data_IF_901323115248
#
_entry.id   IF_901323115248
#
_cell.length_a   1.000
_cell.length_b   1.000
_cell.length_c   1.000
_cell.angle_alpha   90.00
_cell.angle_beta   90.00
_cell.angle_gamma   90.00
#
_symmetry.space_group_name_H-M   'P 1'
#
loop_
_entity.id
_entity.type
_entity.pdbx_description
1 polymer ?
#
# COMPACT_ATOMS: atom_id res chain seq x y z
N UNK A 1 -54.78 109.22 4.56
CA UNK A 1 -53.91 108.61 5.57
C UNK A 1 -53.95 107.04 6.02
N UNK A 2 -53.54 106.32 6.24
CA UNK A 2 -51.74 106.63 5.45
C UNK A 2 -51.42 104.87 4.79
N UNK A 3 -50.12 105.16 4.13
CA UNK A 3 -49.44 103.87 3.92
C UNK A 3 -48.78 102.90 5.18
N UNK A 4 -47.95 101.91 4.95
CA UNK A 4 -47.24 101.29 3.56
C UNK A 4 -47.45 99.47 3.85
N UNK A 5 -46.77 99.63 2.68
CA UNK A 5 -46.03 98.40 2.27
C UNK A 5 -46.32 96.86 2.91
N UNK A 6 -46.01 96.07 1.96
CA UNK A 6 -44.83 95.26 1.38
C UNK A 6 -45.14 93.18 1.96
N UNK A 7 -44.96 92.59 1.20
CA UNK A 7 -44.66 90.98 1.34
C UNK A 7 -44.98 90.01 1.01
N UNK A 8 -44.22 89.22 -0.20
CA UNK A 8 -43.98 87.99 -0.53
C UNK A 8 -44.56 87.13 -1.55
N UNK A 9 -44.48 87.40 -2.52
CA UNK A 9 -44.75 86.34 -2.91
C UNK A 9 -43.61 85.26 -3.48
N UNK A 10 -44.21 83.82 -1.98
CA UNK A 10 -43.39 82.80 -2.13
C UNK A 10 -44.46 81.81 -1.90
N UNK A 11 -44.45 80.78 -3.03
CA UNK A 11 -45.82 79.65 -3.29
C UNK A 11 -44.79 78.93 -2.90
N UNK A 12 -44.63 77.67 -1.78
CA UNK A 12 -43.95 76.81 -1.57
C UNK A 12 -44.08 75.51 -2.27
N UNK A 13 -43.50 74.33 -2.39
CA UNK A 13 -44.02 73.35 -3.80
C UNK A 13 -45.17 72.18 -3.36
N UNK A 14 -46.18 71.73 -4.38
CA UNK A 14 -46.55 70.72 -4.15
C UNK A 14 -46.28 69.16 -3.23
N UNK A 15 -47.21 69.17 -2.54
CA UNK A 15 -47.15 67.70 -2.15
C UNK A 15 -46.48 66.69 -3.05
N UNK A 16 -44.77 66.53 -2.95
CA UNK A 16 -44.94 64.49 -3.59
C UNK A 16 -45.15 63.61 -2.41
N UNK A 17 -46.70 63.56 -3.01
CA UNK A 17 -47.33 62.11 -2.61
C UNK A 17 -46.53 61.36 -3.76
N UNK A 18 -45.99 60.22 -2.61
CA UNK A 18 -46.12 58.46 -3.23
C UNK A 18 -46.25 58.19 -4.58
N UNK A 19 -45.13 58.14 -5.05
CA UNK A 19 -44.80 57.27 -6.09
C UNK A 19 -43.56 56.07 -5.98
N UNK A 20 -43.40 55.50 -5.15
CA UNK A 20 -42.75 54.39 -4.79
C UNK A 20 -43.10 53.63 -5.75
N UNK A 21 -43.17 53.04 -6.95
CA UNK A 21 -43.53 52.19 -8.14
C UNK A 21 -43.01 50.72 -7.84
N UNK A 22 -43.92 50.04 -8.72
CA UNK A 22 -43.40 48.87 -8.91
C UNK A 22 -41.42 48.22 -8.94
N UNK A 23 -40.69 49.76 -9.66
CA UNK A 23 -39.62 49.43 -10.11
C UNK A 23 -38.45 48.73 -8.86
N UNK A 24 -38.63 49.61 -7.77
CA UNK A 24 -37.65 48.80 -6.55
C UNK A 24 -37.91 47.28 -6.36
N UNK A 25 -39.42 47.15 -6.41
CA UNK A 25 -39.37 45.51 -5.80
C UNK A 25 -39.00 44.32 -6.84
N UNK A 26 -38.76 44.78 -7.94
CA UNK A 26 -38.35 43.99 -9.60
C UNK A 26 -36.74 43.89 -9.12
N UNK A 27 -35.92 45.03 -9.12
CA UNK A 27 -34.60 45.25 -8.43
C UNK A 27 -34.16 44.21 -7.61
N UNK A 28 -34.75 44.26 -6.55
CA UNK A 28 -34.47 43.21 -5.27
C UNK A 28 -34.78 41.56 -5.84
N UNK A 29 -35.62 41.62 -6.64
CA UNK A 29 -36.14 40.07 -6.80
C UNK A 29 -35.02 39.47 -7.86
N UNK A 30 -34.48 40.46 -8.82
CA UNK A 30 -33.17 40.37 -10.02
C UNK A 30 -32.19 39.29 -8.62
N UNK A 31 -31.67 40.49 -7.83
CA UNK A 31 -30.75 40.13 -6.99
C UNK A 31 -30.93 38.71 -5.93
N UNK A 32 -31.83 38.67 -5.64
CA UNK A 32 -32.21 37.37 -4.85
C UNK A 32 -32.09 36.07 -5.85
N UNK A 33 -32.58 36.29 -6.88
CA UNK A 33 -32.51 35.28 -8.19
C UNK A 33 -30.85 35.03 -8.25
N UNK A 34 -30.52 36.09 -8.51
CA UNK A 34 -28.89 35.86 -9.12
C UNK A 34 -28.32 35.22 -7.81
N UNK A 35 -28.67 35.51 -6.52
CA UNK A 35 -27.83 35.16 -5.50
C UNK A 35 -28.33 33.61 -4.96
N UNK A 36 -29.16 33.40 -5.41
CA UNK A 36 -29.64 31.94 -5.21
C UNK A 36 -29.32 31.42 -6.39
N UNK A 37 -29.21 31.62 -7.36
CA UNK A 37 -29.19 30.66 -8.94
C UNK A 37 -27.21 30.52 -8.20
N UNK A 38 -26.26 31.35 -8.30
CA UNK A 38 -25.08 31.36 -7.72
C UNK A 38 -24.57 30.62 -6.56
N UNK A 39 -25.58 30.48 -5.64
CA UNK A 39 -25.41 29.35 -4.79
C UNK A 39 -25.38 28.03 -5.11
N UNK A 40 -26.90 27.69 -5.57
CA UNK A 40 -27.05 26.86 -6.28
C UNK A 40 -25.99 26.13 -7.27
N UNK A 41 -25.45 26.83 -8.29
CA UNK A 41 -24.61 26.33 -8.66
C UNK A 41 -22.89 26.46 -8.00
N UNK A 42 -22.70 27.27 -7.14
CA UNK A 42 -21.73 26.54 -6.21
C UNK A 42 -21.88 25.68 -5.55
N UNK A 43 -22.81 25.02 -4.69
CA UNK A 43 -23.50 23.80 -4.36
C UNK A 43 -23.49 22.57 -5.21
N UNK A 44 -23.41 23.15 -6.33
CA UNK A 44 -23.41 21.62 -7.76
C UNK A 44 -22.39 21.43 -8.00
N UNK A 45 -21.66 22.24 -8.08
CA UNK A 45 -19.67 22.33 -8.10
C UNK A 45 -19.39 21.73 -6.99
N UNK A 46 -19.36 22.41 -6.04
CA UNK A 46 -18.59 22.14 -5.15
C UNK A 46 -18.38 20.88 -4.01
N UNK A 47 -19.87 20.21 -4.22
CA UNK A 47 -19.81 19.35 -3.47
C UNK A 47 -19.64 17.87 -3.96
N UNK A 48 -19.49 17.85 -5.53
CA UNK A 48 -18.89 16.77 -6.25
C UNK A 48 -17.54 16.54 -6.26
N UNK A 49 -16.67 17.92 -6.56
CA UNK A 49 -15.19 17.56 -6.52
C UNK A 49 -14.87 17.21 -4.66
N UNK A 50 -15.58 17.62 -3.98
CA UNK A 50 -15.11 17.77 -2.13
C UNK A 50 -14.93 15.83 -2.24
N UNK A 51 -16.47 15.17 -2.69
CA UNK A 51 -16.60 14.27 -2.45
C UNK A 51 -15.04 13.37 -3.45
N UNK A 52 -14.67 13.33 -4.62
CA UNK A 52 -14.24 12.96 -5.12
C UNK A 52 -12.97 13.32 -5.26
N UNK A 53 -12.38 14.49 -4.71
CA UNK A 53 -11.38 14.47 -3.78
C UNK A 53 -11.39 13.64 -2.27
N UNK A 54 -12.11 13.63 -2.29
CA UNK A 54 -11.96 12.69 -0.39
C UNK A 54 -11.55 11.37 -0.92
N UNK A 55 -12.17 10.91 -1.72
CA UNK A 55 -11.87 9.78 -2.44
C UNK A 55 -10.24 9.33 -3.07
N UNK A 56 -10.18 10.38 -3.65
CA UNK A 56 -8.84 10.15 -4.16
C UNK A 56 -7.68 10.56 -2.86
N UNK A 57 -7.98 10.94 -1.97
CA UNK A 57 -6.88 11.28 -0.89
C UNK A 57 -7.12 9.46 0.25
N UNK A 58 -8.31 9.22 0.12
CA UNK A 58 -8.36 7.71 0.37
C UNK A 58 -7.60 6.76 -0.02
N UNK A 59 -6.86 6.89 -1.04
CA UNK A 59 -6.45 6.20 -1.93
C UNK A 59 -5.12 5.70 -1.38
N UNK A 60 -4.88 4.67 -0.84
CA UNK A 60 -3.72 4.43 -0.51
C UNK A 60 -3.01 2.60 -1.17
N UNK A 61 -1.61 2.63 -0.89
CA UNK A 61 -1.21 1.39 -0.88
C UNK A 61 -1.71 0.43 -0.77
N UNK A 62 -2.62 0.35 0.65
CA UNK A 62 -3.25 -0.26 1.38
C UNK A 62 -4.98 -0.73 0.65
N UNK A 63 -5.43 0.23 0.11
CA UNK A 63 -6.38 0.60 -0.03
C UNK A 63 -6.69 1.09 -1.46
N UNK A 64 -7.06 0.28 -2.49
CA UNK A 64 -7.49 0.56 -3.43
C UNK A 64 -8.89 0.08 -3.69
N UNK A 65 -9.59 -0.35 -2.64
CA UNK A 65 -10.69 -0.58 -2.64
C UNK A 65 -11.95 0.09 -2.74
N UNK A 66 -11.39 1.91 -3.36
CA UNK A 66 -12.11 2.63 -3.05
C UNK A 66 -13.46 2.68 -4.04
N UNK A 67 -14.81 2.84 -3.96
CA UNK A 67 -15.94 3.07 -4.57
C UNK A 67 -15.65 4.86 -4.90
N UNK A 68 -16.28 4.92 -6.61
CA UNK A 68 -16.56 6.19 -7.06
C UNK A 68 -18.17 6.38 -6.81
N UNK A 69 -18.17 7.64 -6.90
CA UNK A 69 -19.78 8.46 -6.29
C UNK A 69 -20.16 7.61 -8.55
N UNK A 70 -21.49 7.49 -8.32
CA UNK A 70 -22.05 7.51 -9.94
C UNK A 70 -21.62 8.56 -10.91
N UNK A 71 -21.49 8.43 -12.14
CA UNK A 71 -20.82 8.71 -13.10
C UNK A 71 -21.86 9.88 -13.26
N UNK A 72 -21.30 11.22 -13.82
CA UNK A 72 -22.21 12.15 -14.32
C UNK A 72 -21.43 12.48 -16.17
N UNK A 73 -22.76 13.25 -16.38
CA UNK A 73 -22.88 13.26 -18.27
C UNK A 73 -22.00 15.23 -17.94
N UNK A 74 -21.32 15.41 -17.24
CA UNK A 74 -20.67 16.47 -17.38
C UNK A 74 -19.20 16.68 -17.05
N UNK A 75 -18.46 17.67 -17.29
CA UNK A 75 -17.09 17.67 -17.21
C UNK A 75 -16.28 17.10 -15.96
N UNK A 76 -16.89 16.89 -14.71
CA UNK A 76 -16.77 16.46 -13.76
C UNK A 76 -17.22 14.90 -14.13
N UNK A 77 -17.76 14.15 -14.56
CA UNK A 77 -17.54 13.07 -14.77
C UNK A 77 -16.55 12.38 -15.75
N UNK A 78 -16.13 13.33 -16.71
CA UNK A 78 -14.62 13.11 -17.54
C UNK A 78 -13.98 12.98 -16.77
N UNK A 79 -13.37 13.79 -15.45
CA UNK A 79 -12.61 13.85 -14.52
C UNK A 79 -12.49 12.54 -13.99
N UNK A 80 -13.80 11.89 -13.23
CA UNK A 80 -14.01 10.80 -12.74
C UNK A 80 -14.01 9.63 -13.37
N UNK A 81 -14.01 9.47 -14.89
CA UNK A 81 -13.59 8.49 -15.38
C UNK A 81 -11.94 7.96 -15.90
N UNK A 82 -11.28 9.44 -15.83
CA UNK A 82 -10.16 9.61 -15.72
C UNK A 82 -9.30 8.86 -14.83
N UNK A 83 -10.17 9.45 -13.47
CA UNK A 83 -9.20 8.35 -12.64
C UNK A 83 -9.93 7.28 -12.33
N UNK A 84 -10.82 6.63 -12.72
CA UNK A 84 -11.18 5.15 -13.15
C UNK A 84 -10.14 4.65 -13.52
N UNK A 85 -9.77 4.81 -15.24
CA UNK A 85 -8.96 4.79 -15.34
C UNK A 85 -7.63 4.34 -14.55
N UNK A 86 -7.28 5.47 -14.15
CA UNK A 86 -5.82 5.62 -13.18
C UNK A 86 -6.03 4.04 -11.80
N UNK A 87 -7.16 4.14 -11.32
CA UNK A 87 -7.10 2.92 -10.24
C UNK A 87 -6.81 1.80 -11.09
N UNK A 88 -7.42 1.86 -11.85
CA UNK A 88 -7.68 0.18 -12.55
C UNK A 88 -6.30 -0.12 -13.09
N UNK A 89 -5.21 0.73 -13.65
CA UNK A 89 -3.91 0.63 -14.24
C UNK A 89 -3.20 0.47 -12.22
N UNK A 90 -3.64 1.18 -11.31
CA UNK A 90 -2.30 1.32 -10.48
C UNK A 90 -2.87 -0.61 -9.61
N UNK A 91 -4.08 -0.84 -9.76
CA UNK A 91 -4.63 -2.28 -9.19
C UNK A 91 -4.23 -3.67 -9.89
N UNK A 92 -4.27 -3.35 -11.57
CA UNK A 92 -3.55 -4.38 -12.03
C UNK A 92 -2.06 -4.04 -11.92
N UNK A 93 -0.93 -2.99 -12.00
CA UNK A 93 0.32 -2.87 -11.18
C UNK A 93 0.62 -3.47 -9.89
N UNK A 94 -0.64 -3.15 -8.93
CA UNK A 94 -0.07 -3.94 -7.59
C UNK A 94 -0.50 -5.10 -7.75
N UNK A 95 -1.44 -6.12 -9.02
CA UNK A 95 -1.66 -7.26 -8.50
C UNK A 95 -0.83 -8.06 -9.33
N UNK A 96 -0.13 -7.31 -10.14
CA UNK A 96 1.23 -7.77 -11.28
C UNK A 96 2.76 -7.74 -10.34
N UNK A 97 2.41 -6.94 -9.62
CA UNK A 97 3.43 -6.72 -8.46
C UNK A 97 3.36 -8.29 -7.34
N UNK A 98 2.62 -8.59 -6.96
CA UNK A 98 2.69 -9.20 -6.45
C UNK A 98 2.15 -10.78 -6.50
N UNK A 99 2.53 -11.33 -8.03
CA UNK A 99 2.64 -12.19 -8.16
C UNK A 99 3.86 -12.69 -8.93
N UNK A 100 4.85 -11.49 -9.24
CA UNK A 100 5.93 -11.17 -9.46
C UNK A 100 6.84 -11.78 -8.34
N UNK A 101 6.51 -10.68 -7.13
CA UNK A 101 7.08 -11.48 -5.92
C UNK A 101 6.95 -13.09 -5.48
N UNK A 102 5.61 -13.59 -5.54
CA UNK A 102 4.76 -14.82 -5.12
C UNK A 102 6.10 -15.67 -5.83
N UNK A 103 6.47 -15.53 -7.43
CA UNK A 103 7.10 -16.25 -8.13
C UNK A 103 9.05 -16.21 -8.02
N UNK A 104 9.24 -15.20 -7.54
CA UNK A 104 10.77 -14.88 -6.78
C UNK A 104 10.99 -15.82 -5.37
N UNK A 105 9.93 -15.54 -4.60
CA UNK A 105 10.33 -16.83 -3.13
C UNK A 105 9.85 -17.79 -3.80
N UNK A 106 9.19 -18.38 -4.88
CA UNK A 106 9.09 -19.69 -5.08
C UNK A 106 9.98 -19.92 -5.68
N UNK A 107 11.32 -19.75 -6.73
CA UNK A 107 12.31 -19.51 -7.21
C UNK A 107 13.36 -19.24 -6.50
N UNK A 108 13.62 -18.57 -5.49
CA UNK A 108 14.63 -18.98 -4.91
C UNK A 108 14.64 -19.93 -3.43
N UNK A 109 13.03 -20.56 -3.32
CA UNK A 109 12.91 -21.58 -2.51
C UNK A 109 13.42 -22.71 -3.05
N UNK A 110 13.25 -22.76 -4.57
CA UNK A 110 13.55 -23.94 -5.47
C UNK A 110 15.42 -23.76 -5.91
N UNK A 111 16.08 -22.60 -5.93
CA UNK A 111 17.27 -22.44 -5.97
C UNK A 111 18.02 -22.99 -4.76
N UNK A 112 17.43 -23.10 -3.60
CA UNK A 112 17.72 -23.24 -2.10
C UNK A 112 17.81 -25.17 -2.32
N UNK A 113 16.52 -25.16 -2.65
CA UNK A 113 16.36 -26.86 -2.41
C UNK A 113 17.38 -27.69 -3.61
N UNK A 114 17.51 -27.09 -4.58
CA UNK A 114 18.51 -27.22 -5.72
C UNK A 114 20.22 -27.16 -5.19
N UNK A 115 20.33 -26.38 -4.28
CA UNK A 115 21.59 -26.73 -3.90
C UNK A 115 21.81 -27.21 -2.46
N UNK A 116 20.71 -27.79 -1.56
CA UNK A 116 20.89 -28.72 -0.73
C UNK A 116 20.85 -30.53 -1.33
N UNK A 117 20.04 -30.26 -2.65
CA UNK A 117 19.90 -31.51 -3.44
C UNK A 117 21.19 -31.89 -4.25
N UNK A 118 21.80 -31.00 -4.54
CA UNK A 118 23.33 -30.93 -5.27
C UNK A 118 24.18 -31.48 -4.11
N UNK A 119 24.09 -31.62 -3.05
CA UNK A 119 24.91 -31.47 -1.51
C UNK A 119 25.01 -33.08 -1.32
N UNK A 120 23.84 -33.29 -1.15
CA UNK A 120 22.94 -34.70 -1.01
C UNK A 120 23.77 -35.65 -1.93
N UNK A 121 22.98 -34.88 -3.23
CA UNK A 121 23.72 -36.20 -4.98
C UNK A 121 25.48 -36.49 -4.72
N UNK A 122 25.86 -35.24 -4.01
CA UNK A 122 27.75 -35.40 -3.90
C UNK A 122 27.67 -36.86 -2.71
N UNK A 123 27.32 -35.97 -1.23
CA UNK A 123 27.66 -37.02 -0.49
C UNK A 123 26.85 -38.83 -0.62
N UNK A 124 25.97 -38.70 -1.25
CA UNK A 124 25.27 -39.61 -1.91
C UNK A 124 26.70 -40.34 -2.85
N UNK A 125 26.66 -39.63 -3.84
CA UNK A 125 28.07 -40.06 -5.05
C UNK A 125 29.09 -40.71 -4.32
N UNK A 126 29.59 -40.37 -3.16
CA UNK A 126 31.31 -40.56 -2.31
C UNK A 126 31.13 -42.10 -1.76
N UNK A 127 29.94 -42.43 -1.11
CA UNK A 127 30.03 -44.04 -0.47
C UNK A 127 29.78 -44.80 -1.73
N UNK A 128 28.74 -44.64 -2.80
CA UNK A 128 28.44 -45.24 -3.90
C UNK A 128 30.13 -45.65 -5.10
N UNK A 129 30.55 -44.60 -4.75
CA UNK A 129 32.50 -44.63 -5.37
C UNK A 129 32.67 -45.56 -5.00
N UNK A 130 32.70 -45.49 -3.24
CA UNK A 130 33.67 -46.85 -2.72
C UNK A 130 33.12 -48.45 -2.64
N UNK A 131 32.02 -48.03 -2.55
CA UNK A 131 30.73 -49.44 -2.99
C UNK A 131 31.50 -49.95 -4.43
N UNK A 132 31.74 -49.37 -5.21
CA UNK A 132 31.66 -49.85 -6.55
C UNK A 132 33.24 -50.36 -6.75
N UNK A 133 34.04 -49.17 -6.42
CA UNK A 133 35.60 -49.94 -6.22
C UNK A 133 35.79 -51.10 -5.21
N UNK A 134 35.20 -51.08 -4.51
CA UNK A 134 34.79 -52.78 -3.63
C UNK A 134 34.47 -53.73 -4.24
N UNK A 135 33.52 -53.43 -4.58
CA UNK A 135 32.67 -54.79 -5.75
C UNK A 135 34.03 -55.00 -6.62
N UNK A 136 34.46 -53.78 -7.42
CA UNK A 136 35.48 -54.79 -8.60
C UNK A 136 36.88 -55.15 -8.54
N UNK A 137 37.00 -54.76 -6.95
CA UNK A 137 38.21 -55.81 -6.29
C UNK A 137 37.94 -56.73 -6.14
N UNK A 138 36.85 -57.00 -5.51
CA UNK A 138 36.10 -58.65 -5.27
C UNK A 138 35.86 -59.08 -6.43
N UNK A 139 35.77 -58.76 -7.55
CA UNK A 139 35.36 -59.54 -9.09
C UNK A 139 37.04 -59.50 -9.40
N UNK A 140 37.81 -58.98 -9.35
CA UNK A 140 39.54 -59.42 -9.49
C UNK A 140 40.24 -60.16 -8.87
N UNK A 141 40.61 -59.92 -7.37
CA UNK A 141 41.12 -60.48 -6.56
C UNK A 141 40.44 -60.49 -5.54
N UNK A 142 40.60 -61.86 -4.40
CA UNK A 142 40.45 -61.95 -3.15
C UNK A 142 41.01 -61.66 -2.46
N UNK A 143 42.29 -60.94 -2.50
CA UNK A 143 43.26 -60.99 -1.46
C UNK A 143 42.96 -60.46 -0.19
N UNK A 144 41.18 -59.36 -0.19
CA UNK A 144 40.67 -59.33 1.53
C UNK A 144 39.46 -58.76 1.22
N UNK A 145 38.41 -59.95 0.95
CA UNK A 145 37.47 -59.66 0.72
C UNK A 145 36.16 -59.19 1.75
N UNK A 146 36.59 -59.72 3.34
CA UNK A 146 36.10 -59.46 4.55
C UNK A 146 36.10 -58.01 4.54
N UNK A 147 37.47 -56.96 4.20
CA UNK A 147 37.82 -55.64 4.29
C UNK A 147 36.71 -54.80 3.34
N UNK A 148 36.55 -55.46 1.71
CA UNK A 148 35.46 -54.94 1.22
C UNK A 148 34.17 -54.89 1.58
N UNK A 149 34.27 -56.17 1.75
CA UNK A 149 32.83 -56.33 2.74
C UNK A 149 31.73 -55.16 4.13
N UNK A 150 32.83 -54.84 4.34
CA UNK A 150 32.80 -54.20 5.58
C UNK A 150 32.90 -52.44 4.65
N UNK A 151 33.44 -52.16 4.05
CA UNK A 151 33.56 -50.76 3.45
C UNK A 151 31.87 -50.57 2.83
N UNK A 152 31.65 -51.64 2.00
CA UNK A 152 30.45 -51.92 1.31
C UNK A 152 29.38 -51.34 2.09
N UNK A 153 29.58 -52.35 3.40
CA UNK A 153 28.70 -51.94 4.48
C UNK A 153 28.15 -50.69 5.02
N UNK A 154 29.36 -50.23 5.67
CA UNK A 154 29.16 -48.71 6.04
C UNK A 154 29.16 -47.47 4.51
N UNK A 155 29.25 -48.09 3.63
CA UNK A 155 28.74 -47.00 2.45
C UNK A 155 27.40 -46.98 2.38
N UNK A 156 26.69 -48.44 2.88
CA UNK A 156 25.16 -48.54 2.72
C UNK A 156 24.64 -48.04 3.80
N UNK A 157 25.13 -48.39 4.78
CA UNK A 157 24.48 -47.20 6.56
C UNK A 157 24.63 -45.90 6.01
N UNK A 158 25.81 -45.85 5.32
CA UNK A 158 26.14 -44.03 5.08
C UNK A 158 25.09 -43.07 4.11
N UNK A 159 24.85 -44.06 3.27
CA UNK A 159 23.01 -43.82 1.86
C UNK A 159 22.16 -43.79 2.88
N UNK A 160 21.80 -44.59 3.81
CA UNK A 160 20.91 -44.68 4.54
C UNK A 160 20.28 -43.45 5.19
N UNK A 161 22.23 -43.18 6.06
CA UNK A 161 21.84 -41.88 7.14
C UNK A 161 21.19 -40.61 6.30
N UNK A 162 21.74 -40.30 5.53
CA UNK A 162 21.43 -39.35 4.23
C UNK A 162 20.50 -39.03 3.71
N UNK A 163 19.34 -40.10 3.47
CA UNK A 163 18.46 -40.28 2.83
C UNK A 163 17.45 -39.65 3.94
N UNK A 164 17.54 -40.17 5.13
CA UNK A 164 16.60 -40.12 5.90
C UNK A 164 16.48 -38.72 6.33
N UNK A 165 18.12 -38.19 6.46
CA UNK A 165 17.85 -36.93 7.00
C UNK A 165 17.32 -35.54 6.03
N UNK A 166 17.54 -36.51 4.63
CA UNK A 166 16.68 -35.10 3.45
C UNK A 166 15.25 -35.32 3.35
N UNK A 167 15.00 -37.32 4.09
CA UNK A 167 13.21 -37.46 4.15
C UNK A 167 12.77 -36.41 5.03
N UNK A 168 13.02 -36.46 6.57
CA UNK A 168 12.92 -35.67 7.81
C UNK A 168 13.08 -34.15 7.20
N UNK A 169 13.77 -33.31 6.86
CA UNK A 169 13.81 -32.36 6.44
C UNK A 169 12.49 -32.01 5.61
N UNK A 170 12.00 -32.77 4.24
CA UNK A 170 11.03 -32.74 3.63
C UNK A 170 9.97 -32.56 4.30
N UNK A 171 9.27 -32.87 5.33
CA UNK A 171 8.46 -33.05 6.25
C UNK A 171 8.25 -32.16 7.06
N UNK A 172 9.37 -31.83 7.29
CA UNK A 172 9.33 -30.25 8.21
C UNK A 172 9.42 -28.83 7.64
N UNK A 173 9.16 -28.72 6.14
CA UNK A 173 9.17 -27.79 4.83
C UNK A 173 7.89 -27.26 4.12
N UNK A 174 6.58 -27.95 5.24
CA UNK A 174 5.87 -27.25 4.76
C UNK A 174 4.89 -26.79 6.28
N UNK A 175 5.61 -25.82 6.96
CA UNK A 175 4.99 -24.71 7.46
C UNK A 175 5.49 -23.47 6.61
N UNK A 176 3.88 -23.14 6.51
CA UNK A 176 3.20 -22.02 5.79
C UNK A 176 4.39 -21.10 6.07
N UNK A 177 4.78 -20.12 5.04
CA UNK A 177 5.55 -18.73 4.75
C UNK A 177 4.44 -18.06 4.84
N UNK A 178 3.99 -17.35 6.01
CA UNK A 178 2.99 -16.38 6.29
C UNK A 178 3.88 -14.85 5.64
N UNK A 179 3.63 -14.76 4.76
CA UNK A 179 4.04 -12.92 4.51
C UNK A 179 3.76 -12.43 5.73
N UNK A 180 4.43 -11.95 6.70
CA UNK A 180 4.51 -11.27 7.67
C UNK A 180 4.90 -10.20 7.04
N UNK A 181 3.64 -8.76 6.25
CA UNK A 181 4.10 -7.27 5.91
C UNK A 181 5.27 -6.82 6.83
N UNK A 182 6.48 -6.57 6.55
CA UNK A 182 7.80 -6.31 7.09
C UNK A 182 7.97 -4.92 7.30
N UNK A 183 6.78 -3.96 6.62
CA UNK A 183 6.81 -2.75 7.14
C UNK A 183 6.86 -1.83 8.11
N UNK A 184 5.64 -2.51 9.16
CA UNK A 184 4.89 -2.06 9.99
C UNK A 184 6.04 -2.81 11.38
N UNK A 185 6.91 -3.75 11.21
CA UNK A 185 7.67 -4.53 12.21
C UNK A 185 9.16 -3.74 12.56
N UNK A 186 9.44 -2.82 11.80
CA UNK A 186 10.77 -2.20 11.49
C UNK A 186 10.72 -0.86 12.48
N UNK A 187 9.61 -0.10 12.04
CA UNK A 187 9.37 1.27 12.48
C UNK A 187 8.55 1.18 13.83
N UNK A 188 8.37 0.06 14.83
CA UNK A 188 7.90 0.05 16.38
C UNK A 188 9.18 -0.63 17.06
N UNK A 189 10.60 -0.70 16.37
CA UNK A 189 11.36 -1.31 17.41
C UNK A 189 12.53 -0.27 17.21
N UNK A 190 12.51 0.69 16.47
CA UNK A 190 13.85 1.74 16.37
C UNK A 190 13.07 2.81 17.23
N UNK A 191 11.96 2.78 18.43
CA UNK A 191 11.78 3.95 19.45
C UNK A 191 13.27 4.20 20.06
N UNK A 192 14.12 5.18 19.25
CA UNK A 192 15.27 5.62 20.01
C UNK A 192 15.28 6.70 21.26
N UNK A 193 15.37 6.08 22.50
CA UNK A 193 15.22 7.14 23.43
C UNK A 193 15.68 8.00 23.38
N UNK A 194 15.01 9.48 23.58
CA UNK A 194 16.23 10.50 23.59
C UNK A 194 16.94 10.63 24.87
N UNK A 195 18.09 10.77 25.02
CA UNK A 195 19.22 11.00 26.10
C UNK A 195 18.28 12.21 26.92
N UNK A 196 18.12 11.82 28.17
CA UNK A 196 18.14 13.21 28.89
C UNK A 196 19.15 13.38 29.36
N UNK A 197 19.29 14.74 29.59
CA UNK A 197 20.42 15.69 30.13
C UNK A 197 21.09 14.45 31.51
N UNK A 198 22.45 14.96 31.23
CA UNK A 198 23.35 14.44 32.72
C UNK A 198 23.13 15.15 33.26
N UNK A 199 23.03 14.45 34.74
CA UNK A 199 23.31 15.35 36.03
C UNK A 199 23.96 15.37 36.55
N UNK A 200 25.26 16.50 36.62
CA UNK A 200 26.52 16.39 37.24
C UNK A 200 26.32 16.41 38.73
N UNK A 201 27.76 15.84 38.83
CA UNK A 201 28.30 15.45 40.19
C UNK A 201 28.55 16.61 40.90
N UNK A 202 28.20 16.75 42.03
CA UNK A 202 28.24 17.58 42.77
C UNK A 202 27.28 17.66 44.36
N UNK A 203 28.25 17.77 45.35
CA UNK A 203 28.14 18.25 46.35
C UNK A 203 27.61 17.28 47.46
N UNK A 204 28.27 16.29 48.38
CA UNK A 204 28.26 15.74 49.70
C UNK A 204 29.16 16.46 50.61
N UNK A 205 28.99 17.20 51.49
CA UNK A 205 30.10 17.64 52.53
C UNK A 205 29.00 19.09 53.38
N UNK A 206 28.17 18.55 54.58
CA UNK A 206 27.86 19.37 55.26
C UNK A 206 26.58 18.72 56.07
#
# INVERSE_FOLDING_TARGET
>A
MGSPAGGGLHRPPGSQTAGSGPAHRRRHRAFLFGALLSYLIGRNMARPLQRLSAVMSAVSTENLAVELPARRPDEIGLLQDSFRAMLERLRRSESERERAVAQLIQSEKLASIGKIVAGVAHEVNNPLATISTCLYNLEQDSAAPNRNLDFIKQGTERIERIVRQLSDFSRTGSLEIQQHKSDLFFLRKCRVRPHGPEKEPGAAWG
#
